data_IF_582536678647
#
_entry.id   IF_582536678647
#
_cell.length_a   1.000
_cell.length_b   1.000
_cell.length_c   1.000
_cell.angle_alpha   90.00
_cell.angle_beta   90.00
_cell.angle_gamma   90.00
#
_symmetry.space_group_name_H-M   'P 1'
#
loop_
_entity.id
_entity.type
_entity.pdbx_description
1 polymer ?
#
# COMPACT_ATOMS: atom_id res chain seq x y z
N UNK A 1 21.50 33.68 19.36
CA UNK A 1 20.72 32.26 19.75
C UNK A 1 20.48 31.82 18.45
N UNK A 2 21.26 31.35 17.57
CA UNK A 2 21.18 30.32 15.99
C UNK A 2 20.70 29.37 16.90
N UNK A 3 19.58 28.66 16.74
CA UNK A 3 18.39 27.17 16.64
C UNK A 3 19.07 26.76 15.34
N UNK A 4 19.77 25.74 14.94
CA UNK A 4 20.34 24.99 14.21
C UNK A 4 18.65 23.58 14.19
N UNK A 5 17.83 23.54 13.19
CA UNK A 5 17.01 22.65 13.45
C UNK A 5 17.47 21.15 12.58
N UNK A 6 18.22 20.28 13.41
CA UNK A 6 19.40 19.58 12.69
C UNK A 6 18.20 18.27 12.07
N UNK A 7 17.66 18.69 11.20
CA UNK A 7 17.03 17.47 10.93
C UNK A 7 17.50 16.29 10.77
N UNK A 8 17.55 15.12 11.79
CA UNK A 8 18.22 14.04 11.89
C UNK A 8 17.82 13.15 10.87
N UNK A 9 18.32 12.74 9.28
CA UNK A 9 18.34 12.38 8.66
C UNK A 9 18.57 10.60 9.32
N UNK A 10 17.73 10.03 9.75
CA UNK A 10 17.69 9.00 9.96
C UNK A 10 18.53 7.73 8.67
N UNK A 11 19.71 7.15 9.20
CA UNK A 11 20.26 6.00 7.82
C UNK A 11 19.29 5.14 7.34
N UNK A 12 19.13 5.19 6.50
CA UNK A 12 18.35 4.73 5.30
C UNK A 12 18.20 3.17 5.84
N UNK A 13 17.26 2.26 6.85
CA UNK A 13 17.91 0.92 7.48
C UNK A 13 17.07 0.40 6.15
N UNK A 14 17.89 -1.09 5.95
CA UNK A 14 17.62 -1.76 4.91
C UNK A 14 15.96 -2.12 4.94
N UNK A 15 15.19 -2.23 6.16
CA UNK A 15 13.92 -2.14 6.23
C UNK A 15 13.01 -1.63 5.29
N UNK A 16 13.21 -0.36 4.98
CA UNK A 16 12.60 0.89 4.51
C UNK A 16 12.02 -0.11 3.05
N UNK A 17 12.71 -0.36 2.19
CA UNK A 17 12.54 -1.28 1.19
C UNK A 17 12.10 -2.28 1.00
N UNK A 18 12.01 -2.91 2.01
CA UNK A 18 11.50 -4.48 1.65
C UNK A 18 9.88 -4.45 2.68
N UNK A 19 9.14 -5.10 1.45
CA UNK A 19 7.78 -5.00 2.25
C UNK A 19 7.47 -6.05 3.53
N UNK A 20 6.70 -5.75 4.22
CA UNK A 20 6.64 -7.13 5.70
C UNK A 20 6.30 -8.00 4.48
N UNK A 21 4.92 -7.86 3.89
CA UNK A 21 4.57 -9.15 3.15
C UNK A 21 4.20 -8.92 1.71
N UNK A 22 4.51 -10.39 0.98
CA UNK A 22 4.49 -10.34 -0.56
C UNK A 22 3.74 -11.20 -0.81
N UNK A 23 2.94 -11.37 -1.49
CA UNK A 23 1.54 -12.16 -1.80
C UNK A 23 1.20 -11.87 -3.75
N UNK A 24 0.73 -12.90 -3.79
CA UNK A 24 -0.07 -12.59 -5.34
C UNK A 24 -1.16 -11.61 -5.82
N UNK A 25 -1.79 -11.64 -4.77
CA UNK A 25 -2.97 -10.68 -4.88
C UNK A 25 -3.85 -9.92 -3.98
N UNK A 26 -3.93 -8.68 -4.02
CA UNK A 26 -5.16 -8.12 -3.11
C UNK A 26 -6.47 -8.98 -2.49
N UNK A 27 -6.91 -9.86 -3.40
CA UNK A 27 -7.84 -10.42 -3.93
C UNK A 27 -7.37 -11.81 -2.37
N UNK A 28 -6.60 -12.42 -2.68
CA UNK A 28 -6.18 -13.46 -1.76
C UNK A 28 -5.68 -13.36 -0.45
N UNK A 29 -6.00 -12.08 0.04
CA UNK A 29 -5.84 -11.51 1.59
C UNK A 29 -6.82 -11.89 2.25
N UNK A 30 -7.12 -12.35 3.37
CA UNK A 30 -7.98 -13.12 4.19
C UNK A 30 -8.30 -12.21 4.93
N UNK A 31 -9.24 -10.74 4.74
CA UNK A 31 -9.57 -9.84 5.31
C UNK A 31 -9.94 -10.03 7.09
N UNK A 32 -10.73 -10.98 7.08
CA UNK A 32 -11.62 -11.54 8.07
C UNK A 32 -10.88 -12.01 9.44
N UNK A 33 -9.85 -12.71 8.75
CA UNK A 33 -8.61 -12.85 10.06
C UNK A 33 -7.89 -12.14 10.27
N UNK A 34 -7.66 -10.98 9.71
CA UNK A 34 -6.72 -9.88 9.91
C UNK A 34 -7.37 -8.98 10.66
N UNK A 35 -8.78 -8.58 10.89
CA UNK A 35 -9.72 -7.87 11.80
C UNK A 35 -10.03 -8.80 13.30
N UNK A 36 -10.02 -10.30 13.10
CA UNK A 36 -9.96 -10.94 14.16
C UNK A 36 -8.37 -10.69 15.00
N UNK A 37 -7.38 -10.17 13.91
CA UNK A 37 -5.78 -10.01 14.88
C UNK A 37 -6.35 -8.69 15.58
N UNK A 38 -6.92 -7.93 15.33
CA UNK A 38 -7.00 -6.66 15.82
C UNK A 38 -6.83 -5.52 14.62
N UNK A 39 -6.56 -5.69 13.51
CA UNK A 39 -6.85 -4.83 12.35
C UNK A 39 -8.13 -4.33 12.27
N UNK A 40 -8.35 -2.89 12.00
CA UNK A 40 -9.26 -1.73 11.85
C UNK A 40 -9.47 -0.70 10.37
N UNK A 41 -8.05 -0.83 9.86
CA UNK A 41 -7.69 0.65 9.14
C UNK A 41 -7.18 -0.64 7.73
N UNK A 42 -7.48 -0.29 6.82
CA UNK A 42 -6.87 -0.63 5.40
C UNK A 42 -6.97 0.12 4.45
N UNK A 43 -5.58 0.63 4.26
CA UNK A 43 -4.78 1.70 2.71
C UNK A 43 -4.96 0.82 1.75
N UNK A 44 -5.09 1.37 0.48
CA UNK A 44 -4.64 0.91 -0.80
C UNK A 44 -4.34 1.91 -1.79
N UNK A 45 -3.33 1.04 -2.78
CA UNK A 45 -2.86 1.93 -3.69
C UNK A 45 -3.97 1.44 -4.82
N UNK A 46 -4.56 1.93 -5.67
CA UNK A 46 -5.42 1.79 -7.15
C UNK A 46 -5.24 1.20 -8.63
N UNK A 47 -4.12 1.90 -8.76
CA UNK A 47 -3.43 1.03 -10.13
C UNK A 47 -2.32 -0.16 -9.83
N UNK A 48 -2.83 -1.28 -10.63
CA UNK A 48 -1.80 -1.68 -10.49
C UNK A 48 -2.05 -2.84 -9.29
N UNK A 49 -2.85 -2.37 -8.33
CA UNK A 49 -3.02 -2.68 -6.83
C UNK A 49 -4.35 -3.37 -7.01
N UNK A 50 -5.13 -3.01 -7.17
CA UNK A 50 -6.59 -3.61 -7.56
C UNK A 50 -7.21 -3.86 -8.39
N UNK A 51 -7.22 -2.72 -9.61
CA UNK A 51 -7.18 -2.76 -10.88
C UNK A 51 -5.90 -2.69 -12.14
N UNK A 52 -5.75 -2.77 -13.14
CA UNK A 52 -4.82 -2.22 -13.99
C UNK A 52 -4.65 -0.53 -14.03
N UNK A 53 -3.90 -0.26 -14.35
CA UNK A 53 -3.11 0.96 -14.69
C UNK A 53 -4.84 1.56 -15.35
N UNK A 54 -4.91 2.53 -14.78
CA UNK A 54 -6.36 3.94 -15.31
C UNK A 54 -7.49 2.76 -15.47
N UNK A 55 -7.49 1.34 -15.31
CA UNK A 55 -8.84 0.66 -15.21
C UNK A 55 -10.16 1.09 -14.71
N UNK A 56 -11.34 0.85 -14.83
CA UNK A 56 -12.50 1.25 -13.87
C UNK A 56 -12.36 0.17 -12.81
N UNK A 57 -13.11 0.48 -11.73
CA UNK A 57 -13.07 -0.69 -10.64
C UNK A 57 -14.14 -1.93 -11.71
N UNK A 58 -13.37 -3.06 -11.15
CA UNK A 58 -14.63 -4.23 -11.31
C UNK A 58 -15.28 -4.96 -10.21
N UNK A 59 -15.63 -5.99 -10.73
CA UNK A 59 -16.59 -6.05 -9.32
C UNK A 59 -15.77 -6.95 -8.93
N UNK A 60 -14.72 -7.69 -8.41
CA UNK A 60 -13.69 -8.15 -7.49
C UNK A 60 -13.44 -6.81 -6.51
N UNK A 61 -13.44 -5.75 -7.60
CA UNK A 61 -12.56 -4.40 -6.22
C UNK A 61 -14.30 -3.76 -5.76
N UNK A 62 -15.36 -4.04 -6.53
CA UNK A 62 -16.43 -3.28 -5.64
C UNK A 62 -16.73 -4.45 -4.49
N UNK A 63 -16.76 -5.70 -4.98
CA UNK A 63 -17.13 -6.53 -3.83
C UNK A 63 -15.86 -6.83 -2.62
N UNK A 64 -14.67 -6.46 -2.95
CA UNK A 64 -13.68 -6.57 -1.46
C UNK A 64 -14.10 -5.52 -0.47
N UNK A 65 -14.31 -4.10 -1.96
CA UNK A 65 -15.03 -3.14 -0.18
C UNK A 65 -15.95 -3.35 0.38
N UNK A 66 -16.90 -3.64 -0.21
CA UNK A 66 -18.51 -4.31 0.50
C UNK A 66 -17.70 -5.20 1.55
N UNK A 67 -16.95 -6.46 1.57
CA UNK A 67 -16.51 -7.13 2.50
C UNK A 67 -16.30 -6.46 3.37
N UNK A 68 -15.08 -5.39 3.26
CA UNK A 68 -14.39 -4.58 4.12
C UNK A 68 -15.40 -3.96 4.69
N UNK A 69 -16.53 -3.41 4.95
CA UNK A 69 -17.22 -2.48 5.26
C UNK A 69 -18.10 -3.52 6.07
N UNK A 70 -18.46 -4.46 5.70
CA UNK A 70 -19.46 -5.44 6.35
C UNK A 70 -18.53 -5.85 7.43
N UNK A 71 -17.13 -6.13 7.50
CA UNK A 71 -16.43 -6.70 8.62
C UNK A 71 -16.44 -5.44 9.49
N UNK A 72 -15.86 -4.13 9.29
CA UNK A 72 -16.16 -2.97 10.20
C UNK A 72 -14.88 -2.35 9.28
N UNK A 73 -14.30 -2.95 8.59
CA UNK A 73 -12.92 -1.92 8.14
C UNK A 73 -13.25 -0.65 8.16
N UNK A 74 -12.16 0.56 8.09
CA UNK A 74 -12.27 1.52 7.39
C UNK A 74 -11.22 1.51 6.21
N UNK A 75 -11.43 1.65 5.14
CA UNK A 75 -11.19 1.52 4.30
C UNK A 75 -10.61 3.18 3.35
N UNK A 76 -9.43 3.53 2.90
CA UNK A 76 -8.87 4.18 2.10
C UNK A 76 -8.22 4.26 1.06
N UNK A 77 -8.49 4.73 -0.07
CA UNK A 77 -7.70 4.56 -1.47
C UNK A 77 -6.56 5.89 -1.32
N UNK A 78 -5.23 5.52 -1.44
CA UNK A 78 -3.91 6.07 -1.23
C UNK A 78 -2.98 6.65 -2.41
N UNK A 79 -3.16 7.53 -3.75
CA UNK A 79 -2.59 7.19 -4.78
C UNK A 79 -2.06 8.78 -4.96
N UNK A 80 -0.61 8.71 -5.99
CA UNK A 80 -0.16 9.51 -5.97
C UNK A 80 -0.81 10.32 -7.47
N UNK A 81 -2.11 9.58 -7.97
CA UNK A 81 -2.70 10.12 -9.06
C UNK A 81 -3.52 11.33 -9.11
N UNK A 82 -3.87 11.73 -9.66
CA UNK A 82 -4.84 13.18 -9.82
C UNK A 82 -6.57 13.02 -9.21
N UNK A 83 -6.75 13.78 -8.77
CA UNK A 83 -8.32 13.49 -7.96
C UNK A 83 -9.43 12.73 -9.13
N UNK A 84 -9.54 12.99 -10.59
CA UNK A 84 -10.03 12.51 -11.02
C UNK A 84 -10.74 10.84 -11.26
N UNK A 85 -9.35 10.48 -11.19
CA UNK A 85 -8.83 8.93 -11.50
C UNK A 85 -9.39 8.29 -9.82
N UNK A 86 -8.83 8.97 -8.65
CA UNK A 86 -9.44 8.35 -7.51
C UNK A 86 -10.84 8.86 -7.03
N UNK A 87 -11.30 9.77 -7.42
CA UNK A 87 -13.09 10.13 -7.42
C UNK A 87 -13.48 9.11 -7.77
N UNK A 88 -13.24 8.95 -9.15
CA UNK A 88 -14.33 7.70 -9.97
C UNK A 88 -14.14 6.52 -9.77
N UNK A 89 -13.23 5.98 -8.73
CA UNK A 89 -12.80 4.88 -8.55
C UNK A 89 -13.64 4.46 -7.15
N UNK A 90 -13.28 5.60 -6.25
CA UNK A 90 -14.07 5.14 -5.22
C UNK A 90 -15.35 5.70 -5.08
N UNK A 91 -16.42 6.41 -6.32
CA UNK A 91 -17.31 6.35 -6.52
C UNK A 91 -18.19 5.19 -6.73
N UNK A 92 -16.75 4.58 -7.48
CA UNK A 92 -17.40 3.13 -7.91
C UNK A 92 -17.59 1.95 -6.88
N UNK A 93 -16.66 2.23 -5.81
CA UNK A 93 -16.35 0.81 -5.10
C UNK A 93 -17.27 1.43 -3.52
N UNK A 94 -17.84 2.61 -3.58
CA UNK A 94 -18.51 3.45 -2.50
C UNK A 94 -18.43 3.30 -0.85
N UNK A 95 -17.41 2.26 -0.62
CA UNK A 95 -17.63 1.87 0.91
C UNK A 95 -15.87 2.48 1.64
N UNK A 96 -15.78 3.61 0.78
CA UNK A 96 -14.25 3.96 2.13
C UNK A 96 -13.97 5.63 1.13
N UNK A 97 -13.06 6.29 1.78
CA UNK A 97 -12.23 7.28 1.17
C UNK A 97 -11.37 7.60 0.46
N UNK A 98 -10.73 8.78 0.13
CA UNK A 98 -9.77 8.92 -0.05
C UNK A 98 -8.70 9.94 -0.52
N UNK A 99 -7.61 9.87 -0.72
CA UNK A 99 -6.60 10.64 -0.50
C UNK A 99 -5.87 10.92 -2.04
N UNK A 100 -6.19 11.56 -3.23
CA UNK A 100 -5.25 11.71 -4.07
C UNK A 100 -4.10 12.77 -4.09
N UNK A 101 -2.92 12.89 -5.19
CA UNK A 101 -1.91 13.11 -4.88
C UNK A 101 -1.16 13.13 -3.90
N UNK A 102 -1.13 12.04 -3.22
CA UNK A 102 -0.20 11.60 -1.80
C UNK A 102 0.99 11.84 -1.66
N UNK A 103 1.92 12.23 -2.60
CA UNK A 103 3.29 12.41 -2.83
C UNK A 103 3.86 11.21 -2.20
N UNK A 104 3.43 10.12 -1.70
CA UNK A 104 4.15 8.74 -2.10
C UNK A 104 6.04 8.96 -2.58
N UNK A 105 7.09 8.54 -1.72
CA UNK A 105 7.08 7.87 -0.76
C UNK A 105 6.81 8.99 0.72
N UNK A 106 6.57 10.20 0.81
CA UNK A 106 6.55 10.71 1.78
C UNK A 106 4.98 10.00 2.42
N UNK A 107 5.76 10.23 4.15
CA UNK A 107 4.64 9.21 5.03
C UNK A 107 3.32 9.90 5.30
N UNK A 108 3.41 11.49 5.10
CA UNK A 108 2.49 12.70 5.66
C UNK A 108 1.24 11.63 4.73
N UNK A 109 1.07 11.20 3.65
CA UNK A 109 -0.47 10.80 2.75
C UNK A 109 -0.68 9.40 3.71
N UNK A 110 -0.06 8.82 4.48
CA UNK A 110 0.16 7.46 5.15
C UNK A 110 -1.22 8.05 6.85
N UNK A 111 -0.03 9.12 7.22
CA UNK A 111 -0.63 9.46 8.27
C UNK A 111 -1.97 10.15 8.41
N UNK A 112 -2.35 11.03 7.61
CA UNK A 112 -3.40 11.53 7.25
C UNK A 112 -4.86 10.36 6.72
N UNK A 113 -4.36 9.40 6.26
CA UNK A 113 -5.32 7.96 5.88
C UNK A 113 -5.66 7.56 7.19
N UNK A 114 -4.62 7.44 8.27
CA UNK A 114 -4.83 7.02 9.52
C UNK A 114 -5.96 7.92 10.30
N UNK A 115 -5.43 9.05 10.62
CA UNK A 115 -6.46 10.24 11.11
C UNK A 115 -7.89 9.87 10.38
N UNK A 116 -7.93 10.12 9.11
CA UNK A 116 -9.21 10.16 8.66
C UNK A 116 -10.02 8.71 9.14
N UNK A 117 -9.47 7.63 8.96
CA UNK A 117 -10.11 6.26 9.32
C UNK A 117 -9.97 6.25 10.81
N UNK A 118 -9.52 6.93 11.85
CA UNK A 118 -9.58 6.92 13.07
C UNK A 118 -8.72 5.83 13.66
N UNK A 119 -7.41 5.43 12.90
CA UNK A 119 -6.78 3.99 13.25
C UNK A 119 -5.60 4.67 12.98
N UNK A 120 -4.44 3.53 13.91
CA UNK A 120 -2.77 3.88 14.10
C UNK A 120 -2.37 2.78 13.34
N UNK A 121 -0.86 3.17 13.42
CA UNK A 121 -0.11 2.08 12.79
C UNK A 121 0.19 0.11 13.18
N UNK A 122 -0.52 0.50 15.05
CA UNK A 122 -0.61 -0.72 15.20
C UNK A 122 -2.21 -1.47 14.62
N UNK A 123 -2.71 -0.99 14.29
CA UNK A 123 -4.19 -1.56 13.41
C UNK A 123 -4.66 -1.29 12.14
N UNK A 124 -3.23 -0.95 11.35
CA UNK A 124 -3.93 -0.15 10.30
C UNK A 124 -2.24 -1.21 9.22
N UNK A 125 -3.36 -1.72 7.85
CA UNK A 125 -2.35 -2.15 7.00
C UNK A 125 -2.01 -1.34 5.93
N UNK A 126 -1.32 -1.51 4.69
CA UNK A 126 -1.30 -0.83 3.55
C UNK A 126 -0.85 -1.83 2.40
N UNK A 127 -2.11 -1.99 1.63
CA UNK A 127 -1.59 -2.54 0.37
C UNK A 127 -1.52 -1.93 -1.36
N UNK A 128 -0.12 -2.31 -1.56
CA UNK A 128 0.14 -1.74 -2.79
C UNK A 128 1.14 -2.40 -3.48
N UNK A 129 1.55 -2.06 -4.80
CA UNK A 129 2.57 -2.84 -5.89
C UNK A 129 3.65 -2.36 -6.18
N UNK A 130 4.44 -1.07 -5.91
CA UNK A 130 6.09 -0.68 -5.93
C UNK A 130 6.39 -0.23 -4.90
N UNK A 131 7.74 -0.86 -4.59
CA UNK A 131 8.40 -0.68 -3.41
C UNK A 131 8.73 0.73 -3.80
N UNK A 132 9.29 1.59 -4.18
CA UNK A 132 9.97 3.08 -4.17
C UNK A 132 8.72 3.87 -3.38
N UNK A 133 7.31 3.53 -3.59
CA UNK A 133 6.04 4.42 -3.55
C UNK A 133 5.60 4.24 -2.50
N UNK A 134 5.20 2.77 -2.73
CA UNK A 134 4.23 2.08 -1.95
C UNK A 134 4.85 1.69 -0.40
N UNK A 135 5.58 0.46 -0.47
CA UNK A 135 6.17 -0.36 0.37
C UNK A 135 7.62 0.80 0.72
N UNK A 136 7.93 1.89 0.40
CA UNK A 136 8.71 3.04 2.01
C UNK A 136 7.78 3.91 1.54
N UNK A 137 6.75 4.04 1.65
CA UNK A 137 5.81 5.07 2.03
C UNK A 137 5.62 4.61 3.12
N UNK A 138 4.63 3.15 3.16
CA UNK A 138 4.13 2.74 4.40
C UNK A 138 5.19 2.18 5.56
N UNK A 139 6.61 1.75 4.98
CA UNK A 139 7.53 1.39 5.98
C UNK A 139 7.93 2.81 6.90
N UNK A 140 7.99 3.83 6.04
CA UNK A 140 8.52 5.44 6.30
C UNK A 140 7.40 5.83 7.77
N UNK A 141 6.07 5.48 7.00
CA UNK A 141 4.99 5.79 8.50
C UNK A 141 4.71 5.51 10.01
N UNK A 142 5.86 3.64 9.28
CA UNK A 142 5.51 2.75 10.76
C UNK A 142 4.05 1.86 10.35
N UNK A 143 3.76 1.99 8.99
CA UNK A 143 2.71 1.15 9.24
C UNK A 143 2.97 -0.70 8.55
N UNK A 144 2.83 -1.30 8.77
CA UNK A 144 2.46 -2.79 7.88
C UNK A 144 2.04 -2.96 6.27
N UNK A 145 3.42 -3.07 5.73
CA UNK A 145 3.28 -2.94 4.31
C UNK A 145 3.01 -4.55 3.88
N UNK A 146 1.91 -4.55 2.68
CA UNK A 146 1.60 -5.48 1.54
C UNK A 146 1.87 -5.14 0.68
N UNK A 147 3.24 -5.91 0.07
CA UNK A 147 3.37 -5.55 -1.48
C UNK A 147 2.39 -6.87 -2.29
N UNK A 148 1.62 -6.54 -3.15
CA UNK A 148 1.27 -7.26 -4.53
C UNK A 148 1.83 -7.77 -5.64
N UNK A 149 1.59 -8.28 -6.46
CA UNK A 149 2.18 -8.48 -7.80
C UNK A 149 1.10 -7.39 -8.48
N UNK A 150 1.82 -6.84 -9.64
CA UNK A 150 1.26 -5.77 -10.80
C UNK A 150 -0.16 -6.33 -11.25
N UNK A 151 -1.04 -5.93 -11.37
CA UNK A 151 -2.41 -6.58 -12.29
C UNK A 151 -2.16 -6.93 -14.09
N UNK A 152 -1.56 -5.89 -14.08
CA UNK A 152 -0.92 -5.80 -15.25
C UNK A 152 0.60 -4.87 -15.60
N UNK A 153 1.53 -5.58 -16.54
CA UNK A 153 2.90 -4.81 -16.38
C UNK A 153 3.50 -3.68 -17.81
N UNK A 154 2.10 -4.45 -18.31
CA UNK A 154 2.50 -3.95 -20.27
C UNK A 154 1.99 -2.56 -20.36
N UNK A 155 0.97 -2.20 -19.63
CA UNK A 155 0.58 -0.70 -19.97
C UNK A 155 0.20 0.35 -19.16
N UNK A 156 1.83 0.48 -18.59
CA UNK A 156 2.29 1.63 -17.98
C UNK A 156 3.47 3.40 -18.56
N UNK A 157 2.82 4.16 -18.23
CA UNK A 157 3.75 5.25 -18.76
C UNK A 157 5.38 4.75 -18.27
N UNK A 158 6.50 5.13 -19.44
CA UNK A 158 7.31 5.40 -19.43
C UNK A 158 8.27 5.18 -17.97
N UNK A 159 8.06 6.41 -17.55
CA UNK A 159 8.57 6.51 -15.82
C UNK A 159 8.16 5.36 -14.66
N UNK A 160 7.13 4.67 -15.02
CA UNK A 160 6.57 3.54 -14.16
C UNK A 160 7.78 2.66 -14.54
N UNK A 161 7.63 2.44 -16.20
CA UNK A 161 8.22 1.28 -16.67
C UNK A 161 10.00 1.54 -15.85
N UNK A 162 10.72 2.14 -15.90
CA UNK A 162 11.89 2.52 -15.32
C UNK A 162 11.91 2.71 -14.29
N UNK A 163 10.87 2.79 -13.21
CA UNK A 163 11.06 2.47 -11.79
C UNK A 163 10.90 0.92 -11.31
N UNK A 164 10.03 0.35 -12.32
CA UNK A 164 10.26 -1.20 -12.31
C UNK A 164 11.18 -1.83 -12.61
N UNK A 165 12.13 -1.00 -13.37
CA UNK A 165 13.49 -1.92 -13.53
C UNK A 165 14.74 -1.85 -12.38
N UNK A 166 14.54 -0.82 -12.05
CA UNK A 166 15.15 -0.18 -10.94
C UNK A 166 14.78 -1.41 -9.26
N UNK A 167 13.54 -1.13 -9.22
CA UNK A 167 12.85 -2.09 -8.17
C UNK A 167 12.89 -3.55 -8.46
N UNK A 168 13.30 -4.33 -9.78
CA UNK A 168 13.87 -5.43 -10.03
C UNK A 168 14.92 -5.83 -9.41
N UNK A 169 16.00 -4.88 -9.27
CA UNK A 169 17.25 -5.08 -8.57
C UNK A 169 16.72 -5.24 -6.55
N UNK A 170 16.18 -4.16 -6.18
CA UNK A 170 16.29 -4.44 -4.97
C UNK A 170 14.98 -5.83 -4.65
N UNK A 171 13.77 -6.23 -5.22
CA UNK A 171 13.36 -7.44 -5.46
C UNK A 171 14.18 -9.08 -4.96
N UNK A 172 14.83 -8.80 -6.83
CA UNK A 172 16.23 -9.49 -6.00
C UNK A 172 16.67 -9.54 -4.72
N UNK A 173 17.56 -9.07 -4.45
CA UNK A 173 18.18 -8.61 -3.22
C UNK A 173 17.16 -9.10 -1.48
N UNK A 174 15.71 -8.36 -2.03
CA UNK A 174 14.37 -9.52 -1.43
C UNK A 174 14.25 -10.92 -1.36
N UNK A 175 14.33 -11.49 -1.86
CA UNK A 175 14.50 -13.17 -2.52
C UNK A 175 15.60 -13.30 -2.10
N UNK A 176 16.38 -13.27 -2.15
CA UNK A 176 17.79 -13.86 -1.41
C UNK A 176 17.54 -13.30 0.31
N UNK A 177 17.35 -12.02 0.80
CA UNK A 177 16.99 -11.90 1.94
C UNK A 177 15.89 -12.78 2.77
N UNK A 178 14.77 -13.04 2.11
CA UNK A 178 14.15 -14.22 2.32
C UNK A 178 14.44 -15.56 2.45
N UNK A 179 15.44 -16.10 1.20
CA UNK A 179 15.57 -17.26 1.41
C UNK A 179 17.17 -17.76 2.44
N UNK A 180 17.48 -16.53 2.83
CA UNK A 180 18.50 -16.44 3.91
C UNK A 180 18.41 -15.55 5.47
N UNK A 181 16.74 -15.49 5.65
CA UNK A 181 16.71 -14.28 6.79
C UNK A 181 15.37 -14.94 7.46
N UNK A 182 14.76 -14.04 8.88
CA UNK A 182 14.05 -14.61 9.27
C UNK A 182 12.18 -15.04 9.03
N UNK A 183 12.03 -15.61 9.59
CA UNK A 183 10.14 -16.34 9.77
C UNK A 183 9.76 -14.81 9.37
N UNK A 184 9.20 -14.47 7.99
CA UNK A 184 8.46 -13.16 8.01
C UNK A 184 6.81 -13.74 8.26
N UNK A 185 6.23 -13.13 9.46
CA UNK A 185 4.52 -13.65 9.41
C UNK A 185 4.14 -12.65 8.37
N UNK A 186 3.64 -13.85 7.30
CA UNK A 186 2.70 -13.81 6.18
C UNK A 186 0.96 -13.05 6.48
N UNK A 187 0.65 -12.06 5.84
CA UNK A 187 -0.57 -11.79 6.27
C UNK A 187 -1.38 -13.38 5.72
N UNK A 188 -2.67 -13.29 6.70
CA UNK A 188 -3.27 -14.80 6.39
C UNK A 188 -4.16 -14.30 4.58
N UNK A 189 -4.25 -15.53 4.53
CA UNK A 189 -4.08 -16.00 2.74
C UNK A 189 -6.32 -16.48 3.04
N UNK A 190 -6.54 -16.51 1.72
CA UNK A 190 -8.21 -17.46 1.93
C UNK A 190 -7.74 -18.92 0.95
#
# INVERSE_FOLDING_TARGET
MCFFYCVKIEPMSKRNLYPRDYVDSTYSIDFKKLYDQGYRGVIFDVDNTLVPHNAPADDRAKALFKELHDLGFQALLLSNNKEPRVKTFKEAVEYCTYIYKANKPSASGYKRAMEQMGTDVTNTIFVGDQILTDVWGANRAGIRSVMVKPVLKWKEEIQIIFKRFLEAFILLGYRIYKLYGKNINKVPLK
#
